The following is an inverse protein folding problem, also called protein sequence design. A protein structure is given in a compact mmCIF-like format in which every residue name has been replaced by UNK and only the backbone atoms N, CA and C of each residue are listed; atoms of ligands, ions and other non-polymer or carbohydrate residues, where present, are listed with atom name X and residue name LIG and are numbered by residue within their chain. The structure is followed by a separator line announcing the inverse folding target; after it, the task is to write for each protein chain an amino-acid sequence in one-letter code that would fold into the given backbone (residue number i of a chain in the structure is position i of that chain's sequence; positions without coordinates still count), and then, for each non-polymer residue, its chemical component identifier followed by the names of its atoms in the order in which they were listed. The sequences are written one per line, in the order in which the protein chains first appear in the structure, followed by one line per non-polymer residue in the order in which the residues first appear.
data_IF_768153787931
#
_entry.id   IF_768153787931
#
_cell.length_a   1.000
_cell.length_b   1.000
_cell.length_c   1.000
_cell.angle_alpha   90.00
_cell.angle_beta   90.00
_cell.angle_gamma   90.00
#
_symmetry.space_group_name_H-M   'P 1'
#
loop_
_entity.id
_entity.type
_entity.pdbx_description
1 polymer ?
#
# COMPACT_ATOMS: atom_id res chain seq x y z
N UNK A 1 25.71 30.39 35.54
CA UNK A 1 24.03 30.48 36.39
C UNK A 1 23.57 31.62 36.14
N UNK A 2 22.99 32.50 35.26
CA UNK A 2 22.64 33.71 34.42
C UNK A 2 21.67 33.88 35.08
N UNK A 3 21.76 35.65 35.82
CA UNK A 3 20.39 36.70 36.55
C UNK A 3 18.97 36.28 36.41
N UNK A 4 18.90 35.52 35.29
CA UNK A 4 16.97 35.72 35.19
C UNK A 4 16.11 34.09 35.01
N UNK A 5 15.38 33.88 35.92
CA UNK A 5 14.88 32.12 35.77
C UNK A 5 14.58 31.79 34.17
N UNK A 6 15.00 32.25 33.05
CA UNK A 6 14.84 31.11 32.17
C UNK A 6 16.09 30.09 32.02
N UNK A 7 15.48 28.94 31.98
CA UNK A 7 16.29 27.69 32.37
C UNK A 7 17.01 28.06 30.42
N UNK A 8 18.17 28.28 29.89
CA UNK A 8 18.54 28.60 28.84
C UNK A 8 17.46 27.47 27.96
N UNK A 9 16.82 28.03 27.34
CA UNK A 9 16.34 27.14 26.14
C UNK A 9 17.47 26.45 25.13
N UNK A 10 17.75 25.22 25.23
CA UNK A 10 18.78 24.64 24.39
C UNK A 10 19.33 25.45 23.14
N UNK A 11 20.24 25.03 22.97
CA UNK A 11 20.77 26.09 21.75
C UNK A 11 20.29 25.53 20.69
N UNK A 12 19.68 26.43 19.94
CA UNK A 12 19.02 26.26 18.23
C UNK A 12 19.74 25.59 17.30
N UNK A 13 21.26 25.43 17.44
CA UNK A 13 21.88 24.62 16.98
C UNK A 13 22.01 23.56 17.38
N UNK A 14 22.37 23.25 18.86
CA UNK A 14 21.98 21.56 19.42
C UNK A 14 20.61 21.18 19.24
N UNK A 15 19.79 21.88 19.10
CA UNK A 15 18.33 21.29 19.04
C UNK A 15 18.13 20.92 17.44
N UNK A 16 18.17 21.78 16.50
CA UNK A 16 18.61 20.65 14.99
C UNK A 16 19.20 19.52 14.78
N UNK A 17 20.28 19.67 15.60
CA UNK A 17 21.35 18.56 15.72
C UNK A 17 20.74 17.41 16.36
N UNK A 18 20.12 17.17 17.30
CA UNK A 18 19.46 16.47 17.82
C UNK A 18 18.90 16.01 16.83
N UNK A 19 17.68 16.81 16.55
CA UNK A 19 16.37 16.73 15.62
C UNK A 19 17.06 15.73 14.64
N UNK A 20 17.92 16.22 13.91
CA UNK A 20 18.59 15.45 12.60
C UNK A 20 19.11 13.98 13.14
N UNK A 21 19.86 13.76 14.48
CA UNK A 21 20.10 12.44 14.52
C UNK A 21 18.77 11.82 15.21
N UNK A 22 17.56 12.31 15.79
CA UNK A 22 16.48 11.10 16.04
C UNK A 22 15.95 11.09 14.53
N UNK A 23 15.98 11.72 13.43
CA UNK A 23 15.86 11.55 11.96
C UNK A 23 16.49 10.58 11.74
N UNK A 24 17.51 10.23 11.53
CA UNK A 24 18.26 9.81 10.87
C UNK A 24 18.36 8.49 11.67
N UNK A 25 18.09 8.04 13.02
CA UNK A 25 18.33 6.82 14.03
C UNK A 25 17.06 6.27 13.24
N UNK A 26 15.70 6.91 13.21
CA UNK A 26 14.23 6.28 12.67
C UNK A 26 14.49 5.63 10.98
N UNK A 27 15.01 6.81 10.44
CA UNK A 27 15.42 6.03 8.69
C UNK A 27 15.90 4.76 8.71
N UNK A 28 17.01 4.61 9.57
CA UNK A 28 17.65 3.58 9.86
C UNK A 28 17.04 2.17 10.27
N UNK A 29 16.00 2.44 11.26
CA UNK A 29 14.99 1.59 11.71
C UNK A 29 13.95 0.82 10.48
N UNK A 30 13.22 2.00 9.76
CA UNK A 30 12.91 1.44 8.60
C UNK A 30 13.45 0.42 7.75
N UNK A 31 14.80 1.07 7.86
CA UNK A 31 15.89 0.28 6.73
C UNK A 31 15.87 -1.15 7.11
N UNK A 32 15.53 -1.69 8.70
CA UNK A 32 15.89 -2.82 8.92
C UNK A 32 14.47 -3.16 9.28
N UNK A 33 13.64 -2.67 9.11
CA UNK A 33 12.04 -3.16 8.86
C UNK A 33 11.58 -3.80 7.10
N UNK A 34 12.40 -2.98 6.71
CA UNK A 34 12.21 -3.33 4.76
C UNK A 34 13.57 -4.64 4.43
N UNK A 35 14.34 -4.35 4.78
CA UNK A 35 15.24 -6.05 5.10
C UNK A 35 14.02 -7.01 5.80
N UNK A 36 13.79 -7.27 6.95
CA UNK A 36 12.98 -7.81 7.66
C UNK A 36 11.57 -8.64 6.81
N UNK A 37 11.21 -7.31 5.83
CA UNK A 37 9.66 -7.61 5.04
C UNK A 37 10.26 -8.41 4.29
N UNK A 38 11.36 -8.10 3.19
CA UNK A 38 11.87 -8.72 2.24
C UNK A 38 12.39 -10.18 2.54
N UNK A 39 12.75 -10.41 3.80
CA UNK A 39 13.65 -11.92 4.24
C UNK A 39 12.29 -13.02 4.48
N UNK A 40 11.56 -12.02 4.88
CA UNK A 40 10.00 -13.08 4.78
C UNK A 40 9.01 -13.25 3.83
N UNK A 41 9.25 -12.24 2.71
CA UNK A 41 8.75 -12.26 1.38
C UNK A 41 9.38 -13.60 0.80
N UNK A 42 10.77 -13.36 0.68
CA UNK A 42 11.57 -14.82 0.32
C UNK A 42 11.12 -16.04 0.99
N UNK A 43 10.87 -16.43 2.01
CA UNK A 43 10.03 -17.82 3.07
C UNK A 43 9.14 -17.95 1.63
N UNK A 44 7.79 -16.44 1.94
CA UNK A 44 6.95 -16.82 1.60
C UNK A 44 6.58 -17.14 -0.57
N UNK A 45 7.70 -16.25 -1.16
CA UNK A 45 7.77 -16.99 -2.15
C UNK A 45 7.97 -18.48 -2.46
N UNK A 46 9.21 -19.19 -1.44
CA UNK A 46 9.92 -20.78 -1.55
C UNK A 46 8.43 -21.12 -0.95
N UNK A 47 7.83 -20.58 -0.02
CA UNK A 47 6.30 -21.76 0.52
C UNK A 47 5.74 -21.87 -1.32
N UNK A 48 4.92 -20.59 -1.60
CA UNK A 48 4.41 -20.47 -2.58
C UNK A 48 4.68 -21.52 -4.16
N UNK A 49 6.36 -21.36 -4.41
CA UNK A 49 6.66 -22.56 -4.97
C UNK A 49 6.18 -23.86 -4.93
N UNK A 50 6.51 -24.40 -3.30
CA UNK A 50 5.61 -25.83 -2.98
C UNK A 50 4.67 -25.95 -3.31
N UNK A 51 3.85 -24.96 -2.88
CA UNK A 51 2.44 -25.26 -3.15
C UNK A 51 2.32 -25.17 -4.53
N UNK A 52 2.28 -24.69 -5.28
CA UNK A 52 2.24 -24.78 -6.46
C UNK A 52 2.38 -26.31 -7.21
N UNK A 53 3.68 -26.32 -6.91
CA UNK A 53 4.35 -28.06 -7.18
C UNK A 53 3.22 -28.96 -6.77
N UNK A 54 2.58 -28.68 -5.54
CA UNK A 54 1.11 -29.85 -5.02
C UNK A 54 -0.10 -29.73 -5.47
N UNK A 55 -0.43 -28.56 -6.76
CA UNK A 55 -1.12 -27.78 -6.94
C UNK A 55 -2.80 -27.80 -6.28
N UNK A 56 -1.99 -27.11 -5.32
CA UNK A 56 -2.98 -26.71 -4.18
C UNK A 56 -3.24 -24.71 -4.31
N UNK A 57 -3.90 -24.60 -5.56
CA UNK A 57 -4.46 -23.15 -5.44
C UNK A 57 -5.11 -22.16 -4.64
N UNK A 58 -5.63 -22.47 -3.50
CA UNK A 58 -6.17 -21.96 -2.61
C UNK A 58 -5.02 -21.52 -1.92
N UNK A 59 -3.99 -22.44 -1.42
CA UNK A 59 -2.70 -21.75 -0.91
C UNK A 59 -1.87 -20.84 -1.84
N UNK A 60 -1.98 -21.13 -2.76
CA UNK A 60 -1.13 -20.21 -3.76
C UNK A 60 -1.45 -18.81 -3.60
N UNK A 61 -3.09 -18.68 -4.09
CA UNK A 61 -3.66 -17.50 -3.91
C UNK A 61 -3.47 -16.79 -2.74
N UNK A 62 -3.76 -17.53 -1.51
CA UNK A 62 -3.95 -17.07 -0.30
C UNK A 62 -1.81 -16.41 0.61
N UNK A 63 -0.72 -17.34 -0.20
CA UNK A 63 0.37 -16.90 -0.32
C UNK A 63 0.67 -15.64 -1.67
N UNK A 64 0.02 -15.52 -2.50
CA UNK A 64 0.43 -14.40 -3.42
C UNK A 64 0.08 -12.98 -2.55
N UNK A 65 -1.66 -13.43 -2.06
CA UNK A 65 -1.92 -11.98 -1.61
C UNK A 65 -0.87 -11.32 -0.49
N UNK A 66 -0.26 -12.41 0.50
CA UNK A 66 0.94 -12.09 1.42
C UNK A 66 1.72 -11.25 0.61
N UNK A 67 2.57 -11.76 -0.29
CA UNK A 67 3.61 -10.88 -1.04
C UNK A 67 3.02 -10.08 -2.05
N UNK A 68 2.19 -9.58 -2.08
CA UNK A 68 1.56 -7.94 -3.16
C UNK A 68 1.38 -7.24 -1.17
N UNK A 69 0.85 -8.12 -0.45
CA UNK A 69 0.99 -7.29 0.86
C UNK A 69 2.32 -6.45 1.30
N UNK A 70 3.34 -7.76 1.91
CA UNK A 70 4.32 -7.09 1.70
C UNK A 70 5.06 -6.18 0.82
N UNK A 71 4.65 -6.42 -0.48
CA UNK A 71 5.46 -5.16 -1.49
C UNK A 71 4.66 -3.77 -1.16
N UNK A 72 3.42 -4.31 -0.92
CA UNK A 72 2.60 -2.33 -0.51
C UNK A 72 3.21 -2.10 1.06
N UNK A 73 3.29 -2.85 1.36
CA UNK A 73 4.22 -2.39 2.92
C UNK A 73 5.53 -1.69 2.66
N UNK A 74 6.34 -2.72 2.01
CA UNK A 74 7.63 -1.69 1.58
C UNK A 74 7.75 -0.61 0.77
N UNK A 75 6.80 -0.77 -0.21
CA UNK A 75 6.54 0.31 -0.75
C UNK A 75 6.31 1.85 -0.05
N UNK A 76 5.09 1.36 0.80
CA UNK A 76 5.07 2.74 1.98
C UNK A 76 5.57 3.22 3.39
N UNK A 77 6.98 2.58 3.74
CA UNK A 77 7.94 2.62 4.29
C UNK A 77 8.85 3.16 3.50
N UNK A 78 9.43 3.12 1.89
CA UNK A 78 10.21 3.61 0.85
C UNK A 78 9.32 5.20 1.04
N UNK A 79 8.25 5.60 0.81
CA UNK A 79 7.35 7.13 1.06
C UNK A 79 8.01 7.75 2.12
N UNK A 80 7.60 6.87 3.40
CA UNK A 80 7.54 7.15 4.91
C UNK A 80 9.98 7.93 4.47
N UNK A 81 10.46 7.19 4.32
CA UNK A 81 11.69 7.26 4.05
C UNK A 81 12.31 8.49 2.99
N UNK A 82 11.63 8.59 2.37
CA UNK A 82 11.48 10.03 1.58
C UNK A 82 11.15 11.24 2.13
N UNK A 83 10.00 11.15 2.89
CA UNK A 83 9.62 11.99 4.07
C UNK A 83 10.67 12.61 5.20
N UNK A 84 11.42 11.32 5.31
CA UNK A 84 12.06 11.62 6.92
C UNK A 84 13.43 12.27 5.84
N UNK A 85 13.75 11.87 4.86
CA UNK A 85 15.06 12.38 3.99
C UNK A 85 14.80 14.04 3.69
N UNK A 86 13.85 14.48 3.44
CA UNK A 86 13.23 15.52 3.31
C UNK A 86 13.21 16.23 4.63
N UNK A 87 13.09 16.25 5.59
CA UNK A 87 12.73 16.94 6.97
C UNK A 87 14.65 17.32 7.52
N UNK A 88 15.21 16.00 6.84
CA UNK A 88 16.81 15.86 7.07
C UNK A 88 17.55 16.65 6.06
N UNK A 89 17.26 17.20 5.29
CA UNK A 89 17.89 18.41 4.31
C UNK A 89 17.29 19.38 4.93
N UNK A 90 16.06 19.64 5.12
CA UNK A 90 15.51 20.86 5.85
C UNK A 90 16.38 21.15 7.12
N UNK A 91 16.39 20.11 8.01
CA UNK A 91 17.62 20.87 9.52
C UNK A 91 18.69 21.00 8.73
N UNK A 92 19.73 20.40 7.61
CA UNK A 92 20.53 20.72 6.94
C UNK A 92 20.49 22.24 6.73
N UNK A 93 19.44 22.39 6.30
CA UNK A 93 19.19 23.96 5.30
C UNK A 93 19.13 25.28 6.86
N UNK A 94 18.29 24.66 7.78
CA UNK A 94 17.88 25.67 9.51
C UNK A 94 19.53 25.60 9.48
N UNK A 95 20.58 24.66 9.46
CA UNK A 95 21.59 25.07 10.43
C UNK A 95 22.63 26.14 9.62
N UNK A 96 21.89 25.88 8.20
CA UNK A 96 22.83 27.12 6.91
C UNK A 96 22.42 28.20 7.76
N UNK A 97 21.16 28.46 7.43
CA UNK A 97 20.07 29.63 8.03
C UNK A 97 20.56 30.03 9.62
N UNK A 98 20.78 29.35 10.18
CA UNK A 98 20.87 29.67 11.45
C UNK A 98 22.72 30.27 11.38
N UNK A 99 23.54 29.96 10.92
CA UNK A 99 25.00 30.90 10.76
C UNK A 99 24.63 31.73 10.15
N UNK A 100 23.81 31.96 9.48
CA UNK A 100 23.52 33.56 7.85
C UNK A 100 22.78 34.37 8.71
N UNK A 101 21.70 34.20 9.51
CA UNK A 101 20.17 35.21 9.95
C UNK A 101 20.71 34.85 11.62
N UNK A 102 21.49 34.00 12.04
CA UNK A 102 21.27 33.74 13.50
C UNK A 102 20.04 33.45 14.15
N UNK A 103 18.91 33.02 12.93
CA UNK A 103 17.88 32.57 13.72
C UNK A 103 17.35 31.19 12.79
N UNK A 104 16.45 30.81 13.52
CA UNK A 104 15.63 29.61 12.81
C UNK A 104 14.42 30.29 12.25
N UNK A 105 13.92 29.43 10.77
CA UNK A 105 13.56 29.68 10.08
C UNK A 105 12.11 28.81 9.71
N UNK A 106 10.74 29.64 9.82
CA UNK A 106 9.39 28.68 9.44
C UNK A 106 9.97 28.00 8.13
N UNK A 107 9.47 26.56 8.31
CA UNK A 107 9.41 25.68 7.14
C UNK A 107 8.05 24.89 7.12
N UNK A 108 7.36 25.50 6.10
CA UNK A 108 6.30 24.66 5.33
C UNK A 108 6.40 23.15 4.82
N UNK A 109 7.20 23.31 4.49
CA UNK A 109 8.11 21.72 4.33
C UNK A 109 8.18 21.06 5.37
N UNK A 110 8.71 21.03 6.34
CA UNK A 110 9.38 20.26 7.42
C UNK A 110 7.80 20.38 8.12
N UNK A 111 6.69 20.91 8.04
CA UNK A 111 5.63 20.91 8.45
C UNK A 111 4.58 19.49 7.49
N UNK A 112 4.67 19.70 6.42
CA UNK A 112 4.12 18.68 5.89
C UNK A 112 4.81 17.49 5.84
N UNK A 113 5.74 17.13 5.38
CA UNK A 113 6.44 16.04 5.50
C UNK A 113 6.18 15.36 6.83
N UNK A 114 6.24 16.45 8.21
CA UNK A 114 6.48 15.63 9.35
C UNK A 114 4.62 14.97 9.65
N UNK A 115 3.75 15.67 8.50
CA UNK A 115 2.57 15.50 8.94
C UNK A 115 2.13 14.11 8.43
N UNK A 116 2.69 13.64 6.92
CA UNK A 116 2.99 12.88 6.33
C UNK A 116 3.28 11.57 7.14
N UNK A 117 4.10 12.00 7.88
CA UNK A 117 4.60 10.65 8.89
C UNK A 117 4.02 9.93 10.03
N UNK A 118 3.70 11.52 10.90
CA UNK A 118 2.33 11.15 11.60
C UNK A 118 0.87 9.79 11.41
N UNK A 119 0.87 10.07 9.97
CA UNK A 119 -0.32 8.40 9.69
C UNK A 119 0.57 7.33 9.59
N UNK A 120 2.65 7.29 10.01
CA UNK A 120 2.79 5.74 10.06
C UNK A 120 2.62 5.83 11.43
N UNK A 121 2.08 4.75 11.92
CA UNK A 121 2.29 4.23 13.48
C UNK A 121 3.53 3.88 13.75
N UNK A 122 4.64 3.65 13.35
CA UNK A 122 6.04 3.29 14.29
C UNK A 122 6.45 4.49 14.50
N UNK A 123 6.14 5.70 13.66
CA UNK A 123 6.85 7.00 13.63
C UNK A 123 6.06 7.99 14.39
N UNK A 124 4.81 7.93 14.62
CA UNK A 124 3.39 9.06 14.94
C UNK A 124 4.15 9.39 16.32
N UNK A 125 4.22 8.71 17.75
CA UNK A 125 4.61 9.40 18.61
C UNK A 125 6.07 10.19 18.09
N UNK A 126 7.13 9.37 17.47
CA UNK A 126 8.66 10.74 18.14
C UNK A 126 8.17 11.61 16.74
N UNK A 127 7.28 11.47 15.83
CA UNK A 127 6.96 12.76 14.44
C UNK A 127 6.05 14.05 15.18
N UNK A 128 5.12 13.25 16.31
CA UNK A 128 4.31 14.11 16.96
C UNK A 128 5.23 15.10 18.10
N UNK A 129 5.68 14.15 18.82
CA UNK A 129 6.65 14.64 20.07
C UNK A 129 7.26 15.57 19.35
N UNK A 130 8.14 15.23 18.08
CA UNK A 130 9.02 16.37 17.34
C UNK A 130 9.03 17.73 16.85
N UNK A 131 7.32 16.75 16.08
CA UNK A 131 6.88 18.53 16.18
C UNK A 131 6.33 19.43 17.02
N UNK A 132 5.85 19.13 18.28
CA UNK A 132 5.64 19.59 19.52
C UNK A 132 6.75 21.00 19.67
N UNK A 133 7.91 19.55 19.38
CA UNK A 133 9.36 20.98 19.66
C UNK A 133 10.00 21.72 18.96
N UNK A 134 9.84 21.59 17.29
CA UNK A 134 10.39 22.29 16.56
C UNK A 134 8.88 23.36 16.42
N UNK A 135 7.95 23.27 16.54
CA UNK A 135 6.96 24.32 17.04
C UNK A 135 7.35 25.34 17.36
N UNK A 136 7.35 25.17 19.18
CA UNK A 136 8.04 25.74 20.07
C UNK A 136 9.25 26.77 20.05
N UNK A 137 10.16 25.86 19.11
CA UNK A 137 11.40 26.67 18.33
C UNK A 137 10.92 27.67 17.02
N UNK A 138 9.78 27.69 16.72
CA UNK A 138 9.82 28.27 15.49
C UNK A 138 9.58 27.50 14.57
N UNK A 139 10.08 26.43 13.78
CA UNK A 139 10.29 26.17 12.62
C UNK A 139 8.94 25.98 12.34
N UNK A 140 7.47 25.09 13.14
CA UNK A 140 6.82 24.88 12.51
C UNK A 140 5.90 25.88 12.77
N UNK A 141 5.04 25.64 12.08
CA UNK A 141 3.60 26.83 12.63
C UNK A 141 2.48 25.78 13.55
N UNK A 142 1.48 26.27 13.95
CA UNK A 142 0.36 25.40 14.76
C UNK A 142 -0.47 25.25 13.72
N UNK A 143 -0.62 24.33 13.21
CA UNK A 143 -1.03 23.15 12.46
C UNK A 143 -2.84 23.42 12.99
N UNK A 144 -3.27 24.14 11.71
CA UNK A 144 -5.17 23.82 11.86
C UNK A 144 -4.90 22.52 11.24
N UNK A 145 -5.87 21.87 12.00
CA UNK A 145 -6.37 20.95 11.71
C UNK A 145 -6.96 20.47 10.64
N UNK A 146 -6.18 20.50 8.80
CA UNK A 146 -7.15 20.63 7.67
C UNK A 146 -6.87 19.08 7.24
N UNK A 147 -7.63 18.49 8.34
CA UNK A 147 -7.88 16.79 7.81
C UNK A 147 -8.68 16.80 6.28
N UNK A 148 -7.71 17.12 5.56
CA UNK A 148 -8.44 16.57 3.87
C UNK A 148 -8.20 15.44 3.65
N UNK A 149 -8.96 14.60 4.11
CA UNK A 149 -9.31 13.23 3.57
C UNK A 149 -8.42 12.96 2.35
N UNK A 150 -7.55 12.32 1.92
CA UNK A 150 -7.04 11.66 0.82
C UNK A 150 -7.44 10.10 0.82
N UNK A 151 -8.49 10.02 1.87
CA UNK A 151 -9.07 8.72 1.28
C UNK A 151 -9.82 8.09 0.01
N UNK A 152 -8.66 8.75 -1.22
CA UNK A 152 -8.54 8.10 -2.31
C UNK A 152 -8.09 6.61 -2.88
N UNK A 153 -8.10 5.59 -1.53
CA UNK A 153 -7.95 4.42 -1.36
C UNK A 153 -8.77 3.37 -1.14
N UNK A 154 -10.24 3.22 -1.44
CA UNK A 154 -10.70 3.01 -0.80
C UNK A 154 -11.42 1.67 -1.88
N UNK A 155 -11.72 2.25 -3.28
CA UNK A 155 -12.71 1.31 -4.48
C UNK A 155 -12.06 0.78 -5.55
N UNK A 156 -11.05 1.68 -5.77
CA UNK A 156 -9.84 1.19 -7.07
C UNK A 156 -9.07 -0.28 -6.73
N UNK A 157 -8.89 -0.56 -5.43
CA UNK A 157 -7.92 -1.15 -4.85
C UNK A 157 -8.11 -2.87 -4.58
N UNK A 158 -9.45 -3.14 -4.48
CA UNK A 158 -10.04 -4.68 -4.94
C UNK A 158 -9.91 -5.52 -6.10
N UNK A 159 -10.25 -4.56 -7.29
CA UNK A 159 -10.29 -5.66 -8.87
C UNK A 159 -8.62 -5.63 -9.06
N UNK A 160 -7.95 -4.10 -8.90
CA UNK A 160 -6.46 -4.21 -8.66
C UNK A 160 -5.98 -5.34 -7.94
N UNK A 161 -6.18 -5.67 -7.03
CA UNK A 161 -5.52 -6.60 -5.54
C UNK A 161 -5.68 -7.47 -6.13
N UNK A 162 -6.71 -8.22 -7.23
CA UNK A 162 -7.05 -9.31 -7.56
C UNK A 162 -5.90 -9.60 -9.11
N UNK A 163 -5.73 -8.62 -9.53
CA UNK A 163 -4.87 -8.60 -11.10
C UNK A 163 -3.28 -8.75 -10.41
N UNK A 164 -3.40 -7.72 -9.35
CA UNK A 164 -1.70 -7.70 -8.53
C UNK A 164 -1.27 -9.22 -8.17
N UNK A 165 -2.29 -10.05 -7.24
CA UNK A 165 -2.35 -11.38 -6.84
C UNK A 165 -1.47 -12.30 -8.36
N UNK A 166 -2.60 -12.47 -9.31
CA UNK A 166 -2.93 -13.39 -10.24
C UNK A 166 -1.75 -12.53 -11.29
N UNK A 167 -0.72 -11.98 -11.17
CA UNK A 167 0.16 -11.42 -11.84
C UNK A 167 1.34 -11.89 -11.21
N UNK A 168 1.48 -11.55 -9.55
CA UNK A 168 1.98 -12.51 -8.47
C UNK A 168 2.49 -14.07 -8.84
N UNK A 169 1.44 -14.79 -9.24
CA UNK A 169 1.09 -16.00 -8.98
C UNK A 169 1.86 -16.89 -10.11
N UNK A 170 1.62 -16.14 -11.47
CA UNK A 170 2.46 -16.10 -12.99
C UNK A 170 3.79 -15.73 -12.91
N UNK A 171 3.88 -14.49 -12.31
CA UNK A 171 5.58 -14.38 -12.24
C UNK A 171 6.53 -15.80 -11.25
N UNK A 172 5.80 -16.02 -10.28
CA UNK A 172 6.35 -17.18 -9.21
C UNK A 172 6.64 -18.63 -9.64
N UNK A 173 5.21 -19.05 -10.44
CA UNK A 173 4.97 -20.00 -11.17
C UNK A 173 5.31 -20.79 -12.24
N UNK A 174 5.74 -19.53 -13.67
CA UNK A 174 6.19 -19.55 -14.62
C UNK A 174 5.18 -19.79 -15.44
N UNK A 175 4.05 -19.03 -14.92
CA UNK A 175 2.38 -20.00 -16.11
C UNK A 175 2.32 -21.30 -15.16
N UNK A 176 2.56 -22.03 -15.15
CA UNK A 176 2.59 -23.84 -14.61
C UNK A 176 1.30 -23.86 -13.79
N UNK A 177 0.96 -22.97 -13.42
CA UNK A 177 -0.58 -22.53 -12.61
C UNK A 177 -1.49 -22.13 -13.27
N UNK A 178 -1.54 -21.77 -14.71
CA UNK A 178 -2.47 -21.40 -15.76
C UNK A 178 -2.56 -22.80 -16.79
N UNK A 179 -1.45 -23.20 -16.65
CA UNK A 179 -1.73 -25.23 -17.17
C UNK A 179 -1.77 -26.11 -16.54
N UNK A 180 -2.91 -25.74 -15.51
CA UNK A 180 -3.27 -27.40 -15.25
C UNK A 180 -4.73 -28.14 -15.92
N UNK A 181 -4.40 -29.60 -16.34
CA UNK A 181 -5.87 -29.66 -17.13
C UNK A 181 -7.23 -29.61 -16.68
N UNK A 182 -8.20 -29.42 -17.92
CA UNK A 182 -9.26 -29.89 -17.37
C UNK A 182 -9.59 -31.36 -16.78
N UNK A 183 -10.65 -31.52 -15.91
CA UNK A 183 -10.47 -32.68 -14.71
C UNK A 183 -10.55 -34.00 -16.06
N UNK A 184 -10.17 -35.01 -15.27
CA UNK A 184 -9.82 -36.19 -16.42
C UNK A 184 -11.40 -35.93 -16.74
N UNK A 185 -11.54 -36.60 -18.08
CA UNK A 185 -12.88 -36.78 -18.57
C UNK A 185 -13.40 -37.79 -17.75
N UNK A 186 -14.48 -37.87 -17.61
CA UNK A 186 -15.14 -39.19 -16.87
C UNK A 186 -15.22 -40.06 -17.26
N UNK A 187 -14.40 -41.28 -17.41
CA UNK A 187 -14.61 -42.60 -18.29
C UNK A 187 -16.30 -43.23 -17.85
N UNK A 188 -16.75 -43.37 -19.46
CA UNK A 188 -18.34 -43.72 -19.33
C UNK A 188 -18.62 -44.77 -18.67
N UNK A 189 -18.87 -44.88 -17.24
CA UNK A 189 -19.47 -46.06 -16.19
C UNK A 189 -20.45 -45.43 -15.27
N UNK A 190 -20.45 -44.41 -15.07
CA UNK A 190 -20.89 -43.62 -13.43
C UNK A 190 -22.49 -43.15 -14.82
N UNK A 191 -23.02 -43.54 -15.56
CA UNK A 191 -24.09 -42.78 -15.79
C UNK A 191 -25.53 -43.42 -16.03
N UNK A 192 -25.18 -44.78 -14.79
CA UNK A 192 -26.07 -45.31 -14.32
C UNK A 192 -26.69 -45.82 -13.02
N UNK A 193 -26.73 -44.62 -12.53
CA UNK A 193 -27.90 -45.01 -11.21
C UNK A 193 -28.10 -43.16 -10.83
N UNK A 194 -28.48 -42.37 -11.56
CA UNK A 194 -29.41 -40.89 -10.51
C UNK A 194 -29.86 -40.84 -11.46
N UNK A 195 -31.53 -40.54 -11.56
CA UNK A 195 -32.28 -40.24 -11.65
C UNK A 195 -33.29 -39.66 -13.13
N UNK A 196 -34.19 -40.69 -13.27
CA UNK A 196 -35.58 -41.16 -12.67
C UNK A 196 -35.95 -39.33 -12.21
N UNK A 197 -36.13 -38.40 -12.52
CA UNK A 197 -36.76 -37.30 -12.60
C UNK A 197 -36.47 -36.76 -13.72
N UNK A 198 -37.52 -36.98 -14.59
CA UNK A 198 -38.10 -36.01 -16.11
C UNK A 198 -38.88 -35.56 -15.80
N UNK A 199 -38.55 -34.24 -15.27
CA UNK A 199 -38.93 -32.87 -15.51
C UNK A 199 -38.46 -31.94 -17.29
N UNK A 200 -39.47 -32.39 -18.11
CA UNK A 200 -39.33 -31.44 -19.59
C UNK A 200 -39.30 -30.00 -18.90
N UNK A 201 -38.08 -29.08 -19.13
CA UNK A 201 -37.85 -27.80 -19.86
C UNK A 201 -37.54 -27.85 -20.93
N UNK A 202 -38.38 -27.75 -22.26
CA UNK A 202 -37.85 -27.14 -23.26
C UNK A 202 -37.05 -26.41 -23.83
N UNK A 203 -36.19 -26.87 -24.02
CA UNK A 203 -35.27 -25.16 -24.68
C UNK A 203 -36.13 -24.17 -25.48
N UNK A 204 -36.33 -22.76 -25.46
CA UNK A 204 -36.94 -21.57 -26.13
C UNK A 204 -36.35 -22.02 -27.33
N UNK A 205 -36.75 -22.33 -28.35
CA UNK A 205 -36.48 -21.65 -29.28
C UNK A 205 -37.37 -20.81 -30.18
N UNK A 206 -37.74 -19.98 -29.10
CA UNK A 206 -38.91 -18.75 -29.38
C UNK A 206 -37.93 -17.25 -29.84
N UNK A 207 -36.71 -17.30 -29.08
CA UNK A 207 -36.23 -16.05 -28.65
C UNK A 207 -35.36 -15.63 -30.21
N UNK A 208 -35.13 -16.82 -30.98
CA UNK A 208 -34.26 -16.47 -32.17
C UNK A 208 -35.69 -15.88 -33.70
N UNK A 209 -36.83 -15.88 -33.11
CA UNK A 209 -37.53 -15.14 -34.02
C UNK A 209 -38.61 -14.30 -33.64
N UNK A 210 -38.41 -14.10 -32.59
CA UNK A 210 -39.06 -12.52 -31.52
C UNK A 210 -38.16 -11.68 -32.01
N UNK A 211 -36.15 -11.64 -31.93
CA UNK A 211 -35.23 -10.84 -32.31
C UNK A 211 -35.63 -10.18 -33.99
N UNK A 212 -35.87 -11.15 -34.70
CA UNK A 212 -36.05 -11.55 -36.12
C UNK A 212 -37.38 -10.22 -36.80
N UNK A 213 -38.63 -10.77 -35.94
CA UNK A 213 -39.87 -9.22 -36.12
C UNK A 213 -39.00 -8.52 -34.70
N UNK A 214 -38.64 -7.84 -33.83
CA UNK A 214 -38.50 -7.01 -33.98
C UNK A 214 -37.36 -6.32 -34.62
N UNK A 215 -36.35 -6.92 -35.06
CA UNK A 215 -35.30 -6.07 -36.58
C UNK A 215 -36.23 -5.04 -37.46
N UNK A 216 -37.55 -6.28 -38.03
CA UNK A 216 -38.17 -6.28 -39.23
C UNK A 216 -39.33 -4.76 -39.02
N UNK A 217 -39.80 -4.89 -37.62
CA UNK A 217 -40.58 -3.63 -37.49
C UNK A 217 -39.33 -1.80 -36.83
N UNK A 218 -38.26 -2.59 -36.50
CA UNK A 218 -37.24 -1.10 -36.38
C UNK A 218 -36.90 -0.56 -37.86
N UNK A 219 -36.90 -1.64 -38.94
CA UNK A 219 -36.55 -1.20 -40.17
C UNK A 219 -37.66 -0.54 -40.73
N UNK A 220 -38.51 -0.95 -40.55
CA UNK A 220 -39.71 -0.11 -41.27
C UNK A 220 -40.41 1.08 -40.70
N UNK A 221 -39.54 1.92 -39.57
CA UNK A 221 -39.88 3.12 -39.04
C UNK A 221 -38.67 3.84 -39.10
N UNK A 222 -38.02 3.62 -40.06
CA UNK A 222 -36.40 4.45 -40.45
C UNK A 222 -36.91 4.32 -41.97
N UNK A 223 -37.91 4.11 -42.69
CA UNK A 223 -38.16 4.62 -43.90
C UNK A 223 -39.27 5.86 -44.18
#
# INVERSE_FOLDING_TARGET
MGLFGKTPSKDPKEQVQEWTHKIRKEGNQLDRQIRSIQREEEKVKRSLKQAAQKNDRDTCVILAKEIVNARKAINRIYTSKAHLSSIQMQMKNQLSTLRVAGSLQKSTEVMQAMQSLVRYPELAGIMRDMSKEMMKAGIIEEMLDETMDSLEESEELEEEASKEVDKVLWEITDGKLGEAPLPPEATPADKASASAARVEVEEDDEEGEELQEMQSRLASLRS
#
